data_IF_339055080353
#
_entry.id   IF_339055080353
#
_cell.length_a   1.000
_cell.length_b   1.000
_cell.length_c   1.000
_cell.angle_alpha   90.00
_cell.angle_beta   90.00
_cell.angle_gamma   90.00
#
_symmetry.space_group_name_H-M   'P 1'
#
loop_
_entity.id
_entity.type
_entity.pdbx_description
1 polymer ?
#
# COMPACT_ATOMS: atom_id res chain seq x y z
N UNK A 1 38.11 6.59 -6.79
CA UNK A 1 37.11 6.43 -5.50
C UNK A 1 36.50 7.30 -5.18
N UNK A 2 34.98 8.18 -5.28
CA UNK A 2 34.28 9.17 -4.72
C UNK A 2 33.13 9.05 -4.54
N UNK A 3 32.40 8.52 -3.10
CA UNK A 3 30.97 8.21 -3.41
C UNK A 3 29.95 9.07 -3.77
N UNK A 4 29.31 8.64 -4.56
CA UNK A 4 27.44 9.24 -4.92
C UNK A 4 26.86 8.78 -4.38
N UNK A 5 26.14 9.20 -3.01
CA UNK A 5 25.32 8.99 -2.20
C UNK A 5 24.10 10.42 -2.91
N UNK A 6 23.49 9.86 -3.39
CA UNK A 6 22.42 10.57 -3.69
C UNK A 6 21.73 10.98 -3.16
N UNK A 7 21.12 11.95 -2.65
CA UNK A 7 20.16 12.27 -1.41
C UNK A 7 18.82 12.59 -2.15
N UNK A 8 17.93 10.88 -2.25
CA UNK A 8 16.75 11.58 -2.06
C UNK A 8 16.16 12.28 -1.02
N UNK A 9 16.29 13.23 -0.73
CA UNK A 9 15.45 13.48 0.50
C UNK A 9 15.14 15.00 0.25
N UNK A 10 13.34 15.67 0.46
CA UNK A 10 13.22 17.10 0.24
C UNK A 10 12.99 17.58 -1.15
N UNK A 11 11.48 16.59 -2.11
CA UNK A 11 11.03 17.43 -2.79
C UNK A 11 9.55 17.42 -2.65
N UNK A 12 8.86 17.29 -1.60
CA UNK A 12 7.34 17.67 -1.70
C UNK A 12 6.86 18.79 -0.55
N UNK A 13 7.43 19.71 -0.78
CA UNK A 13 7.57 21.01 -0.41
C UNK A 13 7.82 22.38 -0.85
N UNK A 14 7.11 22.35 -2.49
CA UNK A 14 6.47 23.27 -2.90
C UNK A 14 5.59 23.55 -4.60
N UNK A 15 4.69 23.06 -3.91
CA UNK A 15 3.78 23.89 -4.73
C UNK A 15 2.19 24.25 -3.94
N UNK A 16 2.43 25.14 -2.95
CA UNK A 16 1.05 26.13 -3.17
C UNK A 16 1.44 27.26 -4.05
N UNK A 17 0.31 27.20 -4.87
CA UNK A 17 -0.26 28.26 -5.76
C UNK A 17 -1.64 27.98 -6.51
N UNK A 18 -2.84 29.02 -6.11
CA UNK A 18 -3.71 29.50 -6.80
C UNK A 18 -4.94 28.28 -6.68
N UNK A 19 -5.66 27.89 -6.42
CA UNK A 19 -7.06 27.90 -6.85
C UNK A 19 -8.39 28.31 -5.66
N UNK A 20 -9.11 28.56 -6.12
CA UNK A 20 -10.29 29.24 -4.95
C UNK A 20 -10.45 28.83 -4.07
N UNK A 21 -11.55 29.80 -3.08
CA UNK A 21 -11.89 29.19 -1.82
C UNK A 21 -12.76 28.04 -1.82
N UNK A 22 -12.59 26.53 -1.92
CA UNK A 22 -13.41 24.99 -1.56
C UNK A 22 -14.02 25.63 -0.56
N UNK A 23 -14.99 25.44 -0.24
CA UNK A 23 -15.91 25.26 0.84
C UNK A 23 -15.72 24.49 1.48
N UNK A 24 -14.56 23.77 2.55
CA UNK A 24 -13.90 22.57 2.77
C UNK A 24 -14.80 22.81 4.64
N UNK A 25 -15.56 21.63 4.64
CA UNK A 25 -15.93 21.56 5.95
C UNK A 25 -15.60 21.75 7.06
N UNK A 26 -14.55 22.44 7.59
CA UNK A 26 -14.17 21.95 8.91
C UNK A 26 -15.06 22.25 10.29
N UNK A 27 -15.09 20.46 10.19
CA UNK A 27 -15.95 20.50 11.43
C UNK A 27 -14.87 19.37 12.99
N UNK A 28 -14.36 20.05 13.66
CA UNK A 28 -13.90 19.32 14.73
C UNK A 28 -14.91 19.17 15.86
N UNK A 29 -15.83 17.86 15.33
CA UNK A 29 -16.54 17.24 16.55
C UNK A 29 -16.43 15.93 16.27
N UNK A 30 -16.98 15.35 17.77
CA UNK A 30 -16.54 14.05 18.14
C UNK A 30 -18.74 13.81 17.03
N UNK A 31 -18.44 12.81 15.60
CA UNK A 31 -19.33 12.10 14.68
C UNK A 31 -18.97 10.90 14.65
N UNK A 32 -20.72 10.46 15.34
CA UNK A 32 -20.94 8.89 14.71
C UNK A 32 -21.45 8.94 13.16
N UNK A 33 -20.69 8.35 12.81
CA UNK A 33 -21.37 7.52 11.37
C UNK A 33 -21.39 8.82 10.34
N UNK A 34 -20.45 9.71 9.46
CA UNK A 34 -20.88 10.41 7.92
C UNK A 34 -21.42 9.17 7.46
N UNK A 35 -22.35 9.84 6.31
CA UNK A 35 -22.69 8.73 5.26
C UNK A 35 -22.44 9.93 4.49
N UNK A 36 -22.04 9.75 3.42
CA UNK A 36 -21.98 11.02 2.19
C UNK A 36 -22.62 10.41 0.94
N UNK A 37 -23.48 10.97 0.16
CA UNK A 37 -23.88 10.99 -1.23
C UNK A 37 -24.20 11.63 -2.30
N UNK A 38 -23.12 12.56 -2.33
CA UNK A 38 -22.97 13.64 -3.20
C UNK A 38 -21.47 13.42 -4.27
N UNK A 39 -21.09 13.99 -5.13
CA UNK A 39 -19.72 14.06 -5.82
C UNK A 39 -18.98 15.02 -4.62
N UNK A 40 -17.88 14.66 -3.59
CA UNK A 40 -17.65 15.18 -3.16
C UNK A 40 -15.70 15.56 -3.91
N UNK A 41 -15.62 17.09 -4.24
CA UNK A 41 -14.33 17.65 -4.50
C UNK A 41 -12.74 17.04 -3.68
N UNK A 42 -13.48 17.19 -2.28
CA UNK A 42 -12.07 16.53 -1.17
C UNK A 42 -12.91 16.77 0.20
N UNK A 43 -12.58 15.65 0.80
CA UNK A 43 -12.80 14.90 2.17
C UNK A 43 -11.33 15.01 2.91
N UNK A 44 -11.57 15.69 4.07
CA UNK A 44 -10.30 15.47 5.38
C UNK A 44 -11.08 15.15 6.32
N UNK A 45 -10.37 14.22 7.00
CA UNK A 45 -11.43 13.90 8.62
C UNK A 45 -9.70 13.79 9.28
N UNK A 46 -9.81 14.17 10.30
CA UNK A 46 -8.98 14.27 11.96
C UNK A 46 -9.78 13.51 12.76
N UNK A 47 -9.08 11.88 13.25
CA UNK A 47 -10.07 11.23 14.72
C UNK A 47 -9.61 10.86 15.56
N UNK A 48 -9.80 10.95 16.75
CA UNK A 48 -8.86 10.35 17.93
C UNK A 48 -10.33 9.53 18.52
N UNK A 49 -9.48 8.24 19.02
CA UNK A 49 -10.55 7.28 19.76
C UNK A 49 -11.02 5.77 18.55
N UNK A 50 -12.21 6.71 18.28
CA UNK A 50 -12.70 5.18 17.51
C UNK A 50 -13.70 5.87 16.54
N UNK A 51 -13.33 5.29 15.43
CA UNK A 51 -14.18 6.09 14.20
C UNK A 51 -14.31 5.06 13.06
N UNK A 52 -15.96 5.39 12.35
CA UNK A 52 -15.85 4.30 11.45
C UNK A 52 -16.82 5.39 10.51
N UNK A 53 -16.40 4.99 8.95
CA UNK A 53 -16.93 5.40 8.31
C UNK A 53 -17.45 5.03 7.00
N UNK A 54 -18.41 5.50 6.09
CA UNK A 54 -19.11 4.61 5.17
C UNK A 54 -19.44 5.45 4.25
N UNK A 55 -19.20 5.15 2.70
CA UNK A 55 -19.04 6.25 1.10
C UNK A 55 -19.32 5.09 0.29
N UNK A 56 -19.90 6.13 -0.21
CA UNK A 56 -20.49 5.16 -1.56
C UNK A 56 -20.59 5.94 -2.91
N UNK A 57 -20.04 7.04 -3.01
CA UNK A 57 -19.78 7.90 -4.56
C UNK A 57 -18.33 8.15 -4.32
N UNK A 58 -18.30 9.13 -5.89
CA UNK A 58 -16.92 9.54 -6.43
C UNK A 58 -16.35 10.76 -5.31
N UNK A 59 -15.12 10.59 -5.42
CA UNK A 59 -14.31 11.90 -4.75
C UNK A 59 -13.01 11.92 -5.30
N UNK A 60 -12.74 13.06 -5.69
CA UNK A 60 -11.59 13.54 -6.22
C UNK A 60 -10.02 13.26 -5.64
N UNK A 61 -10.99 13.94 -3.61
CA UNK A 61 -9.25 13.48 -2.78
C UNK A 61 -9.74 13.30 -1.37
N UNK A 62 -9.40 12.33 -1.24
CA UNK A 62 -9.67 12.05 0.71
C UNK A 62 -7.88 11.95 1.08
N UNK A 63 -8.27 12.86 2.44
CA UNK A 63 -6.94 12.67 3.36
C UNK A 63 -7.79 12.39 4.83
N UNK A 64 -7.16 10.96 5.59
CA UNK A 64 -7.96 10.71 6.99
C UNK A 64 -6.35 10.86 7.70
N UNK A 65 -6.03 11.42 8.86
CA UNK A 65 -5.56 11.73 9.95
C UNK A 65 -6.54 10.49 11.37
N UNK A 66 -5.78 9.36 11.91
CA UNK A 66 -6.34 8.70 12.69
C UNK A 66 -5.88 8.37 14.26
N UNK A 67 -5.80 8.40 14.99
CA UNK A 67 -5.47 8.59 16.64
C UNK A 67 -6.17 7.04 16.85
N UNK A 68 -5.99 6.03 16.97
CA UNK A 68 -6.90 4.99 17.72
C UNK A 68 -6.98 3.65 16.82
N UNK A 69 -8.66 3.36 16.55
CA UNK A 69 -9.33 2.34 15.61
C UNK A 69 -10.18 2.92 14.93
N UNK A 70 -9.74 2.99 13.42
CA UNK A 70 -10.15 3.49 12.36
C UNK A 70 -10.84 2.40 11.73
N UNK A 71 -12.33 2.47 11.18
CA UNK A 71 -12.52 1.34 9.71
C UNK A 71 -13.35 2.51 9.01
N UNK A 72 -12.79 2.41 8.11
CA UNK A 72 -13.61 2.91 6.45
C UNK A 72 -13.89 1.58 5.88
N UNK A 73 -14.92 2.46 4.82
CA UNK A 73 -15.71 1.42 3.62
C UNK A 73 -16.11 2.66 2.45
N UNK A 74 -15.46 2.33 1.37
CA UNK A 74 -15.83 3.22 0.28
C UNK A 74 -16.25 2.54 -1.14
N UNK A 75 -17.57 2.83 -1.89
CA UNK A 75 -17.95 2.15 -2.79
C UNK A 75 -17.86 2.60 -4.34
N UNK A 76 -17.28 3.39 -4.50
CA UNK A 76 -17.21 3.55 -6.21
C UNK A 76 -15.96 4.27 -6.32
N UNK A 77 -15.74 5.81 -7.27
CA UNK A 77 -14.61 5.97 -7.47
C UNK A 77 -13.35 6.96 -5.89
N UNK A 78 -12.23 6.69 -6.19
CA UNK A 78 -11.65 7.39 -5.24
C UNK A 78 -10.20 7.88 -6.49
N UNK A 79 -9.90 9.39 -6.88
CA UNK A 79 -9.03 9.83 -7.66
C UNK A 79 -7.64 9.57 -6.36
N UNK A 80 -7.29 10.20 -5.84
CA UNK A 80 -6.45 10.07 -4.32
C UNK A 80 -6.71 10.02 -3.08
N UNK A 81 -5.87 8.90 -2.58
CA UNK A 81 -6.32 8.51 -0.93
C UNK A 81 -4.95 8.88 -0.33
N UNK A 82 -4.89 9.63 1.13
CA UNK A 82 -3.97 9.83 1.58
C UNK A 82 -4.63 9.32 3.01
N UNK A 83 -3.71 8.23 3.90
CA UNK A 83 -4.54 8.37 5.48
C UNK A 83 -2.83 7.82 5.90
N UNK A 84 -2.71 8.95 7.16
CA UNK A 84 -2.04 8.29 8.44
C UNK A 84 -2.99 8.12 9.74
N UNK A 85 -1.99 6.76 10.09
CA UNK A 85 -3.09 6.08 11.17
C UNK A 85 -1.98 5.58 12.09
N UNK A 86 -1.88 5.82 13.47
CA UNK A 86 -1.71 5.31 14.91
C UNK A 86 -2.50 4.63 15.38
N UNK A 87 -2.48 3.30 15.32
CA UNK A 87 -3.13 1.99 16.21
C UNK A 87 -3.89 0.95 15.63
N UNK A 88 -5.28 1.05 15.16
CA UNK A 88 -5.83 -0.43 14.52
C UNK A 88 -6.10 0.76 13.27
N UNK A 89 -5.97 0.33 12.15
CA UNK A 89 -7.05 0.82 11.38
C UNK A 89 -7.24 -0.49 10.34
N UNK A 90 -8.73 -0.34 9.57
CA UNK A 90 -9.06 -1.20 8.56
C UNK A 90 -9.82 -0.37 7.50
N UNK A 91 -9.41 -0.63 6.29
CA UNK A 91 -9.83 0.16 5.06
C UNK A 91 -9.99 -0.98 4.20
N UNK A 92 -11.55 -0.64 3.52
CA UNK A 92 -12.12 -1.73 2.65
C UNK A 92 -12.65 -0.75 1.30
N UNK A 93 -11.88 -0.61 0.24
CA UNK A 93 -12.41 -0.34 -1.02
C UNK A 93 -13.12 -1.28 -2.07
N UNK A 94 -14.00 -1.01 -2.75
CA UNK A 94 -14.87 -1.53 -3.55
C UNK A 94 -14.17 -1.47 -4.77
N UNK A 95 -14.07 -0.22 -5.45
CA UNK A 95 -14.00 -0.13 -6.98
C UNK A 95 -12.92 0.53 -7.52
N UNK A 96 -12.63 1.91 -7.96
CA UNK A 96 -11.33 2.43 -8.26
C UNK A 96 -10.42 3.07 -7.74
N UNK A 97 -9.25 3.30 -7.82
CA UNK A 97 -8.46 3.79 -6.66
C UNK A 97 -7.29 4.52 -8.35
N UNK A 98 -7.27 6.22 -8.31
CA UNK A 98 -5.85 6.16 -8.87
C UNK A 98 -4.35 5.96 -8.19
N UNK A 99 -4.77 6.73 -6.95
CA UNK A 99 -3.61 6.74 -6.19
C UNK A 99 -3.88 6.94 -5.27
N UNK A 100 -3.02 5.74 -4.10
CA UNK A 100 -2.92 5.48 -2.84
C UNK A 100 -1.63 5.74 -1.98
N UNK A 101 -1.78 6.68 -0.83
CA UNK A 101 -0.14 6.69 -0.19
C UNK A 101 -0.92 6.51 1.04
N UNK A 102 -0.55 5.46 2.20
CA UNK A 102 -0.88 4.98 3.76
C UNK A 102 0.47 5.27 4.22
N UNK A 103 0.45 5.82 5.80
CA UNK A 103 1.32 5.52 6.71
C UNK A 103 1.02 4.92 7.75
N UNK A 104 1.47 4.19 8.18
CA UNK A 104 0.23 3.37 9.67
C UNK A 104 1.50 2.74 10.58
N UNK A 105 1.30 3.03 11.53
CA UNK A 105 1.66 2.64 12.79
C UNK A 105 1.02 1.71 14.06
N UNK A 106 0.99 0.41 13.72
CA UNK A 106 0.14 -0.61 14.57
C UNK A 106 0.01 -1.28 14.28
N UNK A 107 -1.42 -1.82 13.75
CA UNK A 107 -1.92 -2.61 13.10
C UNK A 107 -2.86 -2.25 11.76
N UNK A 108 -2.69 -2.37 10.22
CA UNK A 108 -2.68 -2.26 9.73
C UNK A 108 -3.67 -3.23 8.70
N UNK A 109 -4.69 -2.87 8.04
CA UNK A 109 -5.43 -3.83 7.20
C UNK A 109 -6.18 -3.71 6.04
N UNK A 110 -5.78 -3.60 5.08
CA UNK A 110 -6.54 -2.63 3.72
C UNK A 110 -6.76 -4.31 2.50
N UNK A 111 -8.13 -3.66 2.40
CA UNK A 111 -8.65 -4.31 1.16
C UNK A 111 -9.09 -3.59 -0.26
N UNK A 112 -8.25 -3.81 -1.16
CA UNK A 112 -8.74 -3.01 -2.64
C UNK A 112 -9.70 -3.78 -2.74
N UNK A 113 -10.32 -2.54 -4.08
CA UNK A 113 -11.00 -3.12 -5.39
C UNK A 113 -10.38 -3.11 -6.32
N UNK A 114 -11.01 -3.04 -7.52
CA UNK A 114 -10.96 -3.78 -8.58
C UNK A 114 -9.03 -3.18 -9.48
N UNK A 115 -9.66 -1.96 -9.58
CA UNK A 115 -8.95 -1.18 -10.03
C UNK A 115 -7.83 -0.15 -9.33
N UNK A 116 -6.10 -0.33 -9.08
CA UNK A 116 -5.52 0.92 -8.75
C UNK A 116 -4.71 1.18 -9.42
N UNK A 117 -4.02 2.22 -9.97
CA UNK A 117 -3.05 2.25 -11.07
C UNK A 117 -1.75 2.78 -9.75
N UNK A 118 -2.05 3.10 -9.10
CA UNK A 118 -0.40 3.61 -7.73
C UNK A 118 -0.60 3.45 -6.53
N UNK A 119 -0.11 2.58 -5.47
CA UNK A 119 -0.17 2.52 -4.09
C UNK A 119 1.42 2.71 -3.88
N UNK A 120 1.41 3.40 -2.70
CA UNK A 120 2.78 3.60 -1.29
C UNK A 120 2.28 3.17 -0.37
N UNK A 121 2.87 2.22 0.47
CA UNK A 121 2.65 2.58 1.88
C UNK A 121 3.57 2.19 2.22
N UNK A 122 3.85 2.63 3.70
CA UNK A 122 4.67 2.46 4.94
C UNK A 122 4.14 2.26 5.67
N UNK A 123 4.83 0.97 6.79
CA UNK A 123 4.01 0.35 7.82
C UNK A 123 4.87 -0.09 8.85
N UNK A 124 4.73 0.23 9.96
CA UNK A 124 5.53 0.07 11.34
C UNK A 124 4.27 -0.70 11.95
N UNK A 125 5.01 -2.20 12.58
CA UNK A 125 4.18 -2.92 13.01
C UNK A 125 3.37 -4.57 12.16
N UNK A 126 2.07 -4.70 12.23
CA UNK A 126 1.78 -5.49 11.43
C UNK A 126 0.92 -4.90 10.64
N UNK A 127 0.79 -5.48 9.23
CA UNK A 127 0.56 -5.11 7.69
C UNK A 127 -0.32 -6.01 7.32
N UNK A 128 -1.76 -6.09 7.14
CA UNK A 128 -2.08 -7.23 5.74
C UNK A 128 -2.76 -6.25 5.07
N UNK A 129 -2.57 -6.64 3.68
CA UNK A 129 -3.08 -6.09 2.49
C UNK A 129 -3.54 -6.99 1.57
N UNK A 130 -4.46 -7.00 0.85
CA UNK A 130 -5.55 -7.62 -0.39
C UNK A 130 -5.70 -6.70 -1.14
N UNK A 131 -5.41 -6.99 -2.54
CA UNK A 131 -5.20 -6.39 -3.87
C UNK A 131 -6.72 -7.10 -4.26
N UNK A 132 -7.05 -6.33 -5.06
CA UNK A 132 -7.91 -7.04 -6.68
C UNK A 132 -7.15 -7.29 -7.67
N UNK A 133 -7.57 -6.86 -8.97
CA UNK A 133 -7.95 -7.55 -9.94
C UNK A 133 -6.35 -7.08 -10.80
N UNK A 134 -6.31 -5.38 -11.16
CA UNK A 134 -5.46 -4.51 -11.34
C UNK A 134 -4.85 -3.47 -11.24
N UNK A 135 -3.00 -3.60 -10.64
CA UNK A 135 -2.35 -2.57 -9.60
C UNK A 135 -1.42 -2.30 -11.22
N UNK A 136 -1.29 -1.29 -11.47
CA UNK A 136 -0.18 -0.96 -12.20
C UNK A 136 1.02 -0.64 -11.79
N UNK A 137 1.45 0.11 -10.22
CA UNK A 137 2.63 0.14 -9.63
C UNK A 137 2.51 0.20 -8.40
N UNK A 138 3.34 -0.64 -7.38
CA UNK A 138 3.29 -0.57 -5.93
C UNK A 138 4.57 -0.62 -5.08
N UNK A 139 4.65 0.35 -4.48
CA UNK A 139 6.08 0.39 -3.30
C UNK A 139 5.21 0.42 -1.90
N UNK A 140 6.01 -0.79 -1.04
CA UNK A 140 5.86 -0.65 0.18
C UNK A 140 6.62 -1.47 0.76
N UNK A 141 7.39 -0.25 1.82
CA UNK A 141 8.11 -0.43 3.10
C UNK A 141 7.41 -0.65 4.23
N UNK A 142 7.74 -1.63 4.98
CA UNK A 142 7.36 -2.46 5.71
C UNK A 142 8.87 -3.00 6.82
N UNK A 143 8.17 -2.53 8.48
CA UNK A 143 9.20 -3.09 9.49
C UNK A 143 8.01 -3.27 10.24
N UNK A 144 8.61 -5.08 10.27
CA UNK A 144 7.75 -6.03 11.21
C UNK A 144 7.16 -7.03 11.18
N UNK A 145 5.91 -6.98 10.85
CA UNK A 145 5.05 -8.38 10.16
C UNK A 145 3.90 -7.83 9.27
N UNK A 146 4.66 -7.73 7.80
CA UNK A 146 3.92 -7.91 6.67
C UNK A 146 3.22 -9.05 6.30
N UNK A 147 1.89 -9.59 5.21
CA UNK A 147 1.47 -10.35 4.74
C UNK A 147 0.30 -9.41 3.60
N UNK A 148 1.07 -9.70 2.29
CA UNK A 148 0.21 -8.72 1.24
C UNK A 148 -0.22 -10.49 0.22
N UNK A 149 -1.20 -10.37 -0.28
CA UNK A 149 -1.86 -10.76 -1.37
C UNK A 149 -2.81 -9.97 -2.44
N UNK A 150 -2.06 -10.85 -3.73
CA UNK A 150 -2.44 -9.59 -4.76
C UNK A 150 -2.95 -10.70 -5.63
N UNK A 151 -4.03 -10.63 -6.17
CA UNK A 151 -5.37 -11.40 -7.11
C UNK A 151 -4.67 -11.56 -8.77
N UNK A 152 -4.32 -10.96 -9.59
CA UNK A 152 -4.07 -11.01 -11.20
C UNK A 152 -3.32 -10.47 -11.53
N UNK A 153 -3.17 -8.91 -11.66
CA UNK A 153 -2.17 -8.43 -12.77
C UNK A 153 -1.61 -7.43 -11.98
N UNK A 154 0.17 -7.23 -11.82
CA UNK A 154 0.85 -6.25 -11.36
C UNK A 154 2.09 -5.98 -12.35
N UNK A 155 1.64 -4.56 -13.27
CA UNK A 155 2.83 -4.40 -13.98
C UNK A 155 4.69 -3.55 -13.12
N UNK A 156 4.61 -3.41 -11.92
CA UNK A 156 5.67 -3.32 -11.04
C UNK A 156 5.55 -3.69 -9.49
N UNK A 157 6.28 -3.61 -9.13
CA UNK A 157 6.75 -4.04 -7.73
C UNK A 157 8.09 -3.81 -7.22
N UNK A 158 8.04 -3.00 -6.01
CA UNK A 158 8.93 -2.78 -5.04
C UNK A 158 8.67 -2.98 -3.64
N UNK A 159 9.35 -4.32 -2.80
CA UNK A 159 9.26 -4.06 -1.12
C UNK A 159 9.98 -4.04 -0.53
N UNK A 160 10.66 -3.28 -0.29
CA UNK A 160 12.03 -3.63 1.29
C UNK A 160 11.35 -4.05 2.65
N UNK A 161 11.63 -5.00 3.20
CA UNK A 161 11.21 -5.15 4.07
C UNK A 161 11.77 -5.68 5.39
N UNK A 162 11.73 -5.43 6.26
CA UNK A 162 12.74 -5.74 7.76
C UNK A 162 11.28 -6.37 8.68
N UNK A 163 11.75 -7.98 9.61
CA UNK A 163 10.79 -8.61 9.71
C UNK A 163 11.00 -9.95 8.86
N UNK A 164 9.44 -10.03 9.33
CA UNK A 164 8.41 -10.81 8.97
C UNK A 164 7.74 -10.59 7.75
N UNK A 165 7.97 -11.50 6.08
CA UNK A 165 7.20 -10.98 5.29
C UNK A 165 7.01 -12.05 4.62
N UNK A 166 5.08 -11.98 4.34
CA UNK A 166 4.65 -13.37 3.48
C UNK A 166 3.91 -12.09 2.25
N UNK A 167 4.67 -13.13 0.59
CA UNK A 167 3.63 -12.35 0.25
C UNK A 167 3.20 -13.59 -1.22
N UNK A 168 2.31 -13.37 -1.65
CA UNK A 168 1.64 -14.38 -2.84
C UNK A 168 0.97 -13.44 -3.74
N UNK A 169 1.21 -13.49 -5.18
CA UNK A 169 0.95 -12.90 -6.31
C UNK A 169 0.31 -13.54 -6.87
N UNK A 170 -0.70 -13.01 -7.68
CA UNK A 170 -1.50 -13.32 -9.02
C UNK A 170 -0.39 -14.27 -9.97
N UNK A 171 -1.35 -13.73 -11.12
CA UNK A 171 -0.94 -14.34 -12.56
C UNK A 171 0.08 -13.51 -13.29
N UNK A 172 -0.09 -12.24 -13.42
CA UNK A 172 0.96 -11.47 -14.11
C UNK A 172 1.84 -10.61 -13.24
N UNK A 173 2.80 -10.58 -13.19
CA UNK A 173 3.97 -9.59 -13.11
C UNK A 173 4.94 -8.56 -13.84
N UNK A 174 5.01 -7.89 -14.33
CA UNK A 174 6.19 -7.62 -15.05
C UNK A 174 7.55 -7.39 -14.40
N UNK A 175 7.57 -6.70 -12.99
CA UNK A 175 8.93 -6.19 -12.38
C UNK A 175 8.70 -6.48 -11.19
N UNK A 176 10.21 -6.97 -10.51
CA UNK A 176 9.81 -7.17 -8.93
C UNK A 176 11.16 -7.22 -8.35
N UNK A 177 11.08 -5.75 -7.53
CA UNK A 177 12.61 -5.60 -6.89
C UNK A 177 11.81 -6.05 -5.15
N UNK A 178 12.58 -6.59 -4.42
CA UNK A 178 12.30 -6.84 -3.46
C UNK A 178 13.74 -7.01 -2.48
N UNK A 179 13.60 -5.87 -1.70
CA UNK A 179 14.93 -6.25 -0.73
C UNK A 179 14.28 -6.38 0.97
N UNK A 180 15.01 -7.70 1.37
CA UNK A 180 14.39 -8.02 2.91
C UNK A 180 15.66 -8.62 3.95
N UNK A 181 15.22 -7.92 5.11
CA UNK A 181 16.09 -8.30 6.26
C UNK A 181 15.34 -9.25 7.02
N UNK A 182 15.53 -10.49 7.06
CA UNK A 182 14.99 -11.31 8.64
C UNK A 182 14.31 -12.63 7.40
N UNK A 183 12.98 -12.95 8.04
CA UNK A 183 12.30 -14.07 7.16
C UNK A 183 11.15 -13.53 6.06
N UNK A 184 11.84 -14.36 5.18
CA UNK A 184 10.75 -13.89 3.79
C UNK A 184 10.60 -14.78 3.03
N UNK A 185 9.08 -14.66 2.79
CA UNK A 185 8.04 -15.85 2.04
C UNK A 185 7.18 -15.54 0.92
N UNK A 186 7.50 -15.83 -0.15
CA UNK A 186 7.00 -15.63 -1.46
C UNK A 186 6.91 -16.64 -2.42
N UNK A 187 5.49 -16.93 -2.48
CA UNK A 187 4.53 -17.11 -3.57
C UNK A 187 4.35 -16.39 -4.69
N UNK A 188 4.53 -17.08 -5.89
CA UNK A 188 4.40 -16.63 -7.34
C UNK A 188 3.57 -16.93 -8.19
N UNK A 189 2.54 -16.66 -8.67
CA UNK A 189 2.35 -17.43 -9.89
C UNK A 189 2.36 -17.54 -11.13
N UNK A 190 1.83 -17.50 -12.20
CA UNK A 190 1.57 -17.72 -13.16
C UNK A 190 3.20 -16.89 -13.79
N UNK A 191 2.89 -15.53 -15.25
CA UNK A 191 4.39 -15.37 -15.38
C UNK A 191 4.80 -14.12 -14.33
N UNK A 192 6.32 -14.48 -14.63
CA UNK A 192 6.72 -13.15 -14.47
C UNK A 192 8.56 -12.63 -14.85
N UNK A 193 7.79 -11.35 -15.75
CA UNK A 193 9.43 -11.20 -16.56
C UNK A 193 10.85 -11.01 -16.16
N UNK A 194 10.97 -10.13 -14.92
CA UNK A 194 12.10 -10.16 -14.38
C UNK A 194 11.56 -10.00 -12.89
N UNK A 195 13.27 -10.34 -12.33
CA UNK A 195 12.78 -10.29 -10.69
C UNK A 195 14.32 -9.99 -9.84
N UNK A 196 14.12 -9.45 -9.24
CA UNK A 196 15.94 -8.84 -8.40
C UNK A 196 15.11 -8.70 -7.31
N UNK A 197 15.88 -9.62 -6.23
CA UNK A 197 15.64 -10.63 -4.62
C UNK A 197 17.03 -10.06 -4.27
N UNK A 198 16.89 -9.17 -3.39
CA UNK A 198 17.70 -9.25 -1.95
C UNK A 198 17.61 -9.62 -1.01
N UNK A 199 18.31 -10.47 0.02
CA UNK A 199 17.93 -10.96 1.19
C UNK A 199 18.80 -11.75 2.52
N UNK A 200 18.66 -10.74 3.27
CA UNK A 200 19.63 -11.14 4.67
C UNK A 200 18.46 -12.41 5.77
N UNK A 201 19.21 -13.04 6.08
CA UNK A 201 18.33 -14.33 7.08
C UNK A 201 18.01 -15.37 6.38
N UNK A 202 16.13 -15.54 6.08
CA UNK A 202 15.60 -16.68 6.06
C UNK A 202 14.66 -16.25 4.56
N UNK A 203 14.96 -16.93 3.72
CA UNK A 203 14.43 -16.74 2.09
C UNK A 203 14.12 -18.13 1.90
N UNK A 204 12.65 -18.18 1.89
CA UNK A 204 11.85 -19.02 0.54
C UNK A 204 11.07 -18.69 -0.24
N UNK A 205 11.31 -19.38 -1.15
CA UNK A 205 10.43 -18.83 -2.76
C UNK A 205 9.98 -19.80 -3.54
N UNK A 206 8.77 -19.85 -4.04
CA UNK A 206 8.01 -20.97 -4.45
C UNK A 206 7.23 -20.16 -6.34
N UNK A 207 7.09 -20.95 -6.90
CA UNK A 207 7.08 -20.28 -8.30
C UNK A 207 6.21 -21.32 -8.95
N UNK A 208 4.95 -21.01 -9.79
CA UNK A 208 4.15 -21.72 -10.37
C UNK A 208 4.94 -22.08 -11.99
N UNK A 209 4.89 -20.97 -12.15
CA UNK A 209 5.70 -21.65 -14.08
C UNK A 209 6.61 -20.60 -14.42
N UNK A 210 6.61 -19.07 -15.12
CA UNK A 210 7.54 -18.67 -15.95
C UNK A 210 8.00 -17.44 -15.58
N UNK A 211 9.56 -17.44 -15.32
CA UNK A 211 10.60 -16.72 -15.48
C UNK A 211 11.26 -16.31 -15.80
N UNK A 212 11.21 -15.31 -17.04
CA UNK A 212 12.15 -14.93 -17.95
C UNK A 212 13.76 -14.49 -17.62
N UNK A 213 13.39 -13.39 -16.45
CA UNK A 213 15.19 -13.00 -15.63
C UNK A 213 14.82 -13.33 -13.97
N UNK A 214 16.02 -13.86 -13.61
CA UNK A 214 15.50 -14.07 -11.97
C UNK A 214 17.67 -13.52 -11.51
N UNK A 215 17.62 -12.77 -10.46
CA UNK A 215 18.67 -12.37 -9.84
C UNK A 215 18.16 -12.31 -8.46
N UNK A 216 19.11 -13.23 -8.02
CA UNK A 216 19.09 -13.44 -6.45
C UNK A 216 20.01 -13.51 -5.67
N UNK A 217 20.13 -12.44 -4.59
CA UNK A 217 21.43 -12.09 -3.89
C UNK A 217 20.95 -12.76 -2.47
N UNK A 218 21.41 -13.52 -1.44
CA UNK A 218 20.78 -13.98 -0.08
C UNK A 218 22.08 -14.32 0.64
N UNK A 219 21.93 -13.50 1.42
CA UNK A 219 22.96 -13.55 3.18
C UNK A 219 21.91 -14.27 4.34
N UNK A 220 22.03 -15.65 3.95
CA UNK A 220 21.52 -16.53 4.94
C UNK A 220 21.42 -17.62 4.50
N UNK A 221 20.08 -18.61 4.73
CA UNK A 221 19.28 -19.80 4.54
C UNK A 221 18.09 -19.13 3.04
N UNK A 222 18.69 -19.70 1.63
CA UNK A 222 17.99 -19.87 0.68
C UNK A 222 17.33 -21.16 0.64
N UNK A 223 16.01 -21.10 0.17
CA UNK A 223 15.28 -22.57 -0.08
C UNK A 223 14.65 -22.31 -0.93
N UNK A 224 14.80 -22.10 -2.82
CA UNK A 224 13.76 -22.66 -3.52
C UNK A 224 12.91 -23.76 -3.72
N UNK A 225 11.89 -23.98 -4.22
CA UNK A 225 10.94 -24.84 -4.52
C UNK A 225 10.04 -24.51 -5.94
N UNK A 226 9.87 -25.71 -6.28
CA UNK A 226 8.89 -25.78 -7.59
C UNK A 226 7.71 -26.40 -7.36
#
# INVERSE_FOLDING_TARGET
MQFKHLALAVALSASLSLAAPVQGVSAVEKRDAATVKEDVSSVVNDAYGRYNEKRAEDISSVVNDAYGKYNEKRGEDVSSVVNDAYGKYNDKRAEDVSSVVNDAYGKYNEKRGEDVSSVVNDAYGKYNEKRGEEVSSVVNDAYGRYNEKRAEDVSSVVNDAYGRYNERRGEDVSYVVNDAYGRYNEKRGEDVFSVVNDAYGRYNEKRAEDVSSVVNDAYGRYKEGQ
#
